data_IF_456641714969
#
_entry.id   IF_456641714969
#
_cell.length_a   1.000
_cell.length_b   1.000
_cell.length_c   1.000
_cell.angle_alpha   90.00
_cell.angle_beta   90.00
_cell.angle_gamma   90.00
#
_symmetry.space_group_name_H-M   'P 1'
#
loop_
_entity.id
_entity.type
_entity.pdbx_description
1 polymer ?
#
# COMPACT_ATOMS: atom_id res chain seq x y z
N UNK A 1 19.77 -40.22 3.09
CA UNK A 1 18.92 -38.81 3.19
C UNK A 1 20.17 -37.46 2.47
N UNK A 2 19.92 -37.66 1.51
CA UNK A 2 19.16 -36.98 0.71
C UNK A 2 19.08 -35.42 0.41
N UNK A 3 20.36 -34.96 -0.13
CA UNK A 3 20.35 -33.85 -0.65
C UNK A 3 19.64 -32.88 -0.62
N UNK A 4 18.23 -33.74 -1.38
CA UNK A 4 16.84 -32.50 -0.79
C UNK A 4 16.65 -31.82 0.36
N UNK A 5 16.46 -33.00 1.36
CA UNK A 5 15.95 -32.26 2.51
C UNK A 5 17.48 -31.70 3.09
N UNK A 6 18.60 -31.19 3.02
CA UNK A 6 18.92 -30.21 3.05
C UNK A 6 19.11 -28.67 2.35
N UNK A 7 18.70 -28.76 1.26
CA UNK A 7 18.12 -28.06 0.23
C UNK A 7 17.07 -27.07 0.43
N UNK A 8 16.25 -28.10 1.09
CA UNK A 8 14.56 -27.59 1.66
C UNK A 8 15.11 -26.85 3.11
N UNK A 9 15.83 -27.45 4.13
CA UNK A 9 16.12 -26.52 5.19
C UNK A 9 16.91 -25.28 4.86
N UNK A 10 18.06 -25.50 4.02
CA UNK A 10 18.51 -24.14 3.76
C UNK A 10 17.53 -23.22 3.13
N UNK A 11 16.87 -23.69 2.08
CA UNK A 11 15.77 -22.81 1.68
C UNK A 11 14.57 -21.75 2.80
N UNK A 12 14.59 -23.19 3.85
CA UNK A 12 13.63 -22.45 5.01
C UNK A 12 14.31 -21.45 5.81
N UNK A 13 16.00 -21.59 5.96
CA UNK A 13 16.33 -20.75 7.06
C UNK A 13 16.67 -19.72 6.34
N UNK A 14 16.92 -19.65 5.07
CA UNK A 14 17.01 -18.70 3.92
C UNK A 14 15.96 -17.56 4.39
N UNK A 15 14.90 -18.23 4.21
CA UNK A 15 13.34 -17.76 4.08
C UNK A 15 12.53 -17.09 5.78
N UNK A 16 13.34 -18.07 6.56
CA UNK A 16 13.26 -17.61 8.14
C UNK A 16 14.11 -16.16 8.31
N UNK A 17 15.64 -16.09 7.82
CA UNK A 17 16.33 -15.20 7.80
C UNK A 17 15.62 -14.00 7.11
N UNK A 18 14.78 -14.19 5.84
CA UNK A 18 14.37 -13.14 5.26
C UNK A 18 13.52 -12.64 5.95
N UNK A 19 12.68 -13.66 6.31
CA UNK A 19 11.09 -12.70 7.68
C UNK A 19 11.48 -12.19 8.74
N UNK A 20 12.66 -12.10 9.56
CA UNK A 20 13.59 -11.47 9.95
C UNK A 20 13.95 -10.23 9.87
N UNK A 21 14.28 -10.24 8.53
CA UNK A 21 15.51 -9.40 7.79
C UNK A 21 13.74 -7.85 7.66
N UNK A 22 12.57 -8.65 7.29
CA UNK A 22 11.89 -7.55 7.10
C UNK A 22 10.62 -6.84 8.31
N UNK A 23 11.16 -7.93 9.30
CA UNK A 23 10.23 -6.88 10.38
C UNK A 23 11.36 -6.27 11.19
N UNK A 24 12.82 -6.10 11.28
CA UNK A 24 13.76 -4.93 11.85
C UNK A 24 13.73 -4.15 11.02
N UNK A 25 14.24 -3.96 10.19
CA UNK A 25 14.21 -3.00 9.12
C UNK A 25 15.88 -2.07 9.45
N UNK A 26 16.58 -2.98 9.69
CA UNK A 26 17.95 -3.44 10.48
C UNK A 26 19.30 -3.58 10.27
N UNK A 27 19.84 -3.04 9.09
CA UNK A 27 21.29 -3.44 9.17
C UNK A 27 21.69 -2.11 8.09
N UNK A 28 21.41 -0.98 8.24
CA UNK A 28 22.55 0.10 8.45
C UNK A 28 23.27 -0.20 9.31
N UNK A 29 24.79 0.28 9.38
CA UNK A 29 25.96 0.56 10.41
C UNK A 29 26.47 -1.27 9.83
N UNK A 30 26.85 -1.73 8.55
CA UNK A 30 28.59 -2.08 8.28
C UNK A 30 28.93 -1.82 6.75
N UNK A 31 28.38 -1.43 6.23
CA UNK A 31 29.29 -1.61 4.69
C UNK A 31 28.84 0.04 3.95
N UNK A 32 29.58 1.25 4.52
CA UNK A 32 29.01 2.16 3.74
C UNK A 32 30.61 2.66 2.96
N UNK A 33 31.38 1.16 2.96
CA UNK A 33 32.58 1.73 2.18
C UNK A 33 33.38 1.34 0.62
N UNK A 34 31.73 0.47 0.21
CA UNK A 34 32.55 -0.12 -1.16
C UNK A 34 31.32 0.67 -2.17
N UNK A 35 30.24 1.33 -2.29
CA UNK A 35 29.45 1.71 -3.62
C UNK A 35 29.14 3.33 -4.02
N UNK A 36 30.27 4.16 -4.00
CA UNK A 36 30.39 5.07 -4.10
C UNK A 36 31.16 5.31 -5.52
N UNK A 37 30.15 5.15 -6.60
CA UNK A 37 30.97 5.44 -7.91
C UNK A 37 30.00 4.54 -9.18
N UNK A 38 28.90 5.04 -8.91
CA UNK A 38 28.06 4.94 -10.64
C UNK A 38 26.55 5.46 -10.49
N UNK A 39 26.73 6.43 -12.10
CA UNK A 39 25.43 7.26 -12.08
C UNK A 39 25.66 8.82 -11.29
N UNK A 40 26.92 9.33 -12.35
CA UNK A 40 26.56 10.90 -12.84
C UNK A 40 26.76 10.50 -14.78
N UNK A 41 25.86 11.29 -15.51
CA UNK A 41 25.66 11.15 -16.98
C UNK A 41 24.92 10.28 -17.27
N UNK A 42 23.57 11.02 -17.78
CA UNK A 42 23.62 12.55 -18.62
C UNK A 42 22.02 12.25 -18.75
N UNK A 43 21.33 13.58 -18.88
CA UNK A 43 20.09 14.01 -18.90
C UNK A 43 20.18 15.52 -19.67
N UNK A 44 20.10 16.12 -21.43
CA UNK A 44 19.55 17.18 -21.78
C UNK A 44 18.21 17.15 -22.15
N UNK A 45 17.86 18.17 -22.42
CA UNK A 45 16.40 18.86 -22.21
C UNK A 45 15.83 19.47 -23.40
N UNK A 46 14.25 19.68 -23.49
CA UNK A 46 13.46 20.81 -23.31
C UNK A 46 12.19 20.63 -24.00
N UNK A 47 10.70 21.34 -23.66
CA UNK A 47 9.98 22.88 -23.39
C UNK A 47 8.80 22.71 -23.54
N UNK A 48 7.88 23.38 -23.42
CA UNK A 48 6.40 24.05 -23.32
C UNK A 48 5.66 24.08 -24.68
N UNK A 49 4.57 23.73 -24.34
CA UNK A 49 3.24 24.33 -24.35
C UNK A 49 2.70 25.04 -26.23
N UNK A 50 1.68 25.51 -25.71
CA UNK A 50 0.07 25.45 -25.47
C UNK A 50 -1.35 24.87 -26.33
N UNK A 51 -2.56 24.93 -25.53
CA UNK A 51 -3.52 24.41 -26.23
C UNK A 51 -4.35 24.97 -27.43
N UNK A 52 -5.20 24.30 -27.88
CA UNK A 52 -6.54 24.92 -28.37
C UNK A 52 -8.01 23.87 -28.21
N UNK A 53 -9.01 24.10 -28.25
CA UNK A 53 -10.18 23.61 -28.09
C UNK A 53 -10.95 23.23 -28.98
N UNK A 54 -11.75 21.98 -28.62
CA UNK A 54 -13.15 21.60 -29.94
C UNK A 54 -13.85 21.24 -28.98
N UNK A 55 -15.27 21.29 -29.19
CA UNK A 55 -16.30 20.95 -28.31
C UNK A 55 -17.07 20.12 -28.70
N UNK A 56 -18.10 19.68 -28.15
CA UNK A 56 -19.05 18.59 -28.68
C UNK A 56 -19.21 17.18 -28.61
N UNK A 57 -20.19 16.20 -27.98
CA UNK A 57 -21.10 16.34 -27.29
C UNK A 57 -21.36 15.63 -26.54
N UNK A 58 -22.62 16.18 -25.15
CA UNK A 58 -23.25 15.69 -24.69
C UNK A 58 -23.53 14.13 -24.98
N UNK A 59 -23.56 13.03 -24.26
CA UNK A 59 -24.64 12.33 -24.20
C UNK A 59 -24.45 11.56 -22.61
N UNK A 60 -25.86 11.81 -21.89
CA UNK A 60 -26.14 11.10 -20.79
C UNK A 60 -25.69 10.24 -19.78
N UNK A 61 -25.33 10.88 -18.84
CA UNK A 61 -25.22 10.01 -17.62
C UNK A 61 -26.14 9.41 -17.30
N UNK A 62 -26.44 8.33 -16.76
CA UNK A 62 -26.82 7.53 -15.37
C UNK A 62 -26.24 5.52 -15.94
N UNK A 63 -25.31 5.66 -15.70
CA UNK A 63 -24.89 3.90 -15.24
C UNK A 63 -23.54 4.19 -14.40
N UNK A 64 -23.47 3.95 -12.73
CA UNK A 64 -22.41 4.10 -12.45
C UNK A 64 -21.47 3.11 -12.85
N UNK A 65 -20.36 2.43 -12.55
CA UNK A 65 -19.43 1.49 -13.00
C UNK A 65 -19.97 0.52 -13.11
N UNK A 66 -19.62 -0.60 -14.18
CA UNK A 66 -20.72 -1.77 -13.95
C UNK A 66 -20.26 -2.72 -12.44
N UNK A 67 -20.88 -3.22 -11.64
CA UNK A 67 -20.87 -3.69 -10.26
C UNK A 67 -20.01 -5.14 -10.51
N UNK A 68 -18.56 -5.08 -10.61
CA UNK A 68 -17.77 -6.04 -10.68
C UNK A 68 -19.15 -7.36 -9.86
N UNK A 69 -19.17 -8.36 -10.34
CA UNK A 69 -19.74 -9.52 -10.03
C UNK A 69 -18.97 -10.64 -9.29
N UNK A 70 -19.64 -11.08 -7.84
CA UNK A 70 -18.15 -12.42 -7.31
C UNK A 70 -17.99 -13.20 -7.93
N UNK A 71 -16.70 -13.72 -8.04
CA UNK A 71 -16.27 -14.64 -8.65
C UNK A 71 -16.28 -16.40 -7.94
N UNK A 72 -17.44 -17.20 -8.24
CA UNK A 72 -17.38 -17.97 -7.51
C UNK A 72 -16.02 -19.04 -7.08
N UNK A 73 -16.10 -19.95 -6.11
CA UNK A 73 -14.71 -20.70 -5.92
C UNK A 73 -13.86 -19.93 -5.45
N UNK A 74 -14.05 -18.80 -5.85
CA UNK A 74 -12.16 -17.96 -5.82
C UNK A 74 -12.24 -17.86 -4.14
N UNK A 75 -11.32 -17.69 -3.42
CA UNK A 75 -11.12 -17.03 -2.04
C UNK A 75 -10.62 -15.85 -2.35
N UNK A 76 -9.92 -15.07 -3.20
CA UNK A 76 -10.08 -13.80 -3.67
C UNK A 76 -11.46 -13.26 -4.40
N UNK A 77 -11.52 -12.17 -4.04
CA UNK A 77 -12.60 -11.42 -4.88
C UNK A 77 -12.93 -9.82 -4.58
N UNK A 78 -12.13 -9.75 -6.58
CA UNK A 78 -11.79 -8.78 -6.91
C UNK A 78 -13.39 -7.70 -6.72
N UNK A 79 -14.20 -7.92 -6.58
CA UNK A 79 -15.42 -7.01 -6.99
C UNK A 79 -15.57 -6.75 -4.78
N UNK A 80 -14.61 -7.49 -3.72
CA UNK A 80 -15.15 -7.02 -2.85
C UNK A 80 -13.77 -5.87 -2.33
N UNK A 81 -12.21 -6.62 -2.57
CA UNK A 81 -11.13 -5.47 -3.12
C UNK A 81 -11.80 -3.65 -3.27
N UNK A 82 -12.18 -3.95 -4.56
CA UNK A 82 -12.76 -2.14 -5.17
C UNK A 82 -13.66 -1.99 -3.71
N UNK A 83 -14.69 -2.51 -3.78
CA UNK A 83 -15.65 -2.34 -2.53
C UNK A 83 -14.63 -1.43 -1.49
N UNK A 84 -13.80 -2.47 -1.00
CA UNK A 84 -13.14 -1.81 0.13
C UNK A 84 -12.27 -0.54 -0.67
N UNK A 85 -11.93 -1.01 -1.09
CA UNK A 85 -10.78 0.72 -2.06
C UNK A 85 -12.16 1.90 -2.60
N UNK A 86 -13.11 1.28 -2.20
CA UNK A 86 -14.13 2.67 -3.25
C UNK A 86 -14.52 2.98 -1.44
N UNK A 87 -14.77 2.47 -0.59
CA UNK A 87 -15.36 2.41 0.48
C UNK A 87 -14.57 3.12 1.73
N UNK A 88 -12.79 2.66 1.37
CA UNK A 88 -11.69 3.65 2.16
C UNK A 88 -11.77 5.38 1.59
N UNK A 89 -12.46 5.68 -0.17
CA UNK A 89 -12.38 6.86 -0.37
C UNK A 89 -13.18 8.13 0.90
N UNK A 90 -12.65 8.78 1.68
CA UNK A 90 -13.24 9.43 2.13
C UNK A 90 -13.68 10.71 2.00
N UNK A 91 -15.01 11.34 2.53
CA UNK A 91 -15.68 12.90 1.64
C UNK A 91 -14.26 13.94 1.60
N UNK A 92 -13.34 13.91 2.26
CA UNK A 92 -12.67 15.19 2.66
C UNK A 92 -11.21 14.97 2.15
N UNK A 93 -10.68 14.42 1.02
CA UNK A 93 -9.38 13.82 0.04
C UNK A 93 -8.80 13.32 1.20
N UNK A 94 -9.14 12.57 1.79
CA UNK A 94 -8.78 11.79 3.31
C UNK A 94 -8.93 9.86 2.94
N UNK A 95 -8.32 9.60 3.55
CA UNK A 95 -8.08 7.95 3.62
C UNK A 95 -8.97 7.15 5.12
N UNK A 96 -10.47 6.51 4.72
CA UNK A 96 -10.55 5.77 6.13
C UNK A 96 -9.90 4.65 6.24
N UNK A 97 -9.16 4.52 7.65
CA UNK A 97 -8.52 3.15 7.94
C UNK A 97 -9.27 1.98 7.90
N UNK A 98 -10.56 1.97 8.75
CA UNK A 98 -10.81 0.48 8.53
C UNK A 98 -11.44 -0.04 7.29
N UNK A 99 -12.06 0.51 6.09
CA UNK A 99 -12.23 -0.29 4.88
C UNK A 99 -10.49 -0.22 4.33
N UNK A 100 -10.13 0.47 4.44
CA UNK A 100 -8.09 0.62 4.18
C UNK A 100 -7.67 -1.03 4.33
N UNK A 101 -7.58 -1.24 5.92
CA UNK A 101 -7.03 -2.08 5.83
C UNK A 101 -7.86 -3.90 5.79
N UNK A 102 -9.62 -3.46 5.42
CA UNK A 102 -10.18 -4.64 4.57
C UNK A 102 -9.85 -4.93 2.91
N UNK A 103 -9.39 -3.57 2.76
CA UNK A 103 -8.79 -3.54 1.09
C UNK A 103 -7.72 -4.74 1.06
N UNK A 104 -6.61 -4.21 2.05
CA UNK A 104 -5.27 -5.65 2.48
C UNK A 104 -5.53 -6.94 2.97
N UNK A 105 -6.94 -7.16 3.45
CA UNK A 105 -7.18 -8.51 4.30
C UNK A 105 -7.70 -9.13 2.83
N UNK A 106 -8.08 -8.87 1.59
CA UNK A 106 -8.53 -9.30 0.19
C UNK A 106 -7.31 -9.44 -0.60
N UNK A 107 -6.37 -8.33 -0.24
CA UNK A 107 -5.07 -8.32 -0.87
C UNK A 107 -4.37 -9.52 -0.65
N UNK A 108 -4.35 -10.45 0.84
CA UNK A 108 -3.65 -11.25 1.30
C UNK A 108 -4.15 -12.21 0.68
N UNK A 109 -5.85 -12.10 1.20
CA UNK A 109 -6.52 -13.75 -0.12
C UNK A 109 -5.64 -13.72 -1.31
N UNK A 110 -5.60 -12.59 -2.53
CA UNK A 110 -5.03 -12.20 -3.78
C UNK A 110 -3.46 -13.05 -3.36
N UNK A 111 -2.64 -12.77 -2.38
CA UNK A 111 -1.22 -13.32 -2.58
C UNK A 111 -1.52 -14.44 -2.30
N UNK A 112 -1.93 -15.05 -1.36
CA UNK A 112 -2.10 -17.09 -1.13
C UNK A 112 -2.28 -17.57 -2.46
N UNK A 113 -3.52 -17.09 -3.09
CA UNK A 113 -4.16 -17.75 -4.47
C UNK A 113 -2.57 -17.94 -5.39
N UNK A 114 -1.56 -17.27 -5.09
CA UNK A 114 -0.85 -17.51 -5.89
C UNK A 114 0.71 -18.45 -5.60
N UNK A 115 0.15 -18.93 -4.19
CA UNK A 115 0.52 -20.55 -4.11
C UNK A 115 1.98 -20.27 -2.69
N UNK A 116 2.41 -21.03 -2.02
CA UNK A 116 2.83 -20.83 -0.75
C UNK A 116 3.81 -20.14 -0.69
N UNK A 117 4.64 -20.23 -1.80
CA UNK A 117 6.19 -19.36 -2.05
C UNK A 117 5.60 -17.69 -1.50
N UNK A 118 4.84 -17.09 -0.99
CA UNK A 118 4.54 -15.69 -1.17
C UNK A 118 3.47 -15.51 0.44
N UNK A 119 3.44 -17.04 1.02
CA UNK A 119 2.83 -16.73 2.37
C UNK A 119 3.61 -16.19 3.56
N UNK A 120 5.17 -15.94 3.27
CA UNK A 120 5.88 -15.01 3.76
C UNK A 120 5.42 -13.62 4.09
N UNK A 121 5.32 -13.19 2.16
CA UNK A 121 4.86 -11.57 2.40
C UNK A 121 3.64 -11.39 2.62
N UNK A 122 2.06 -12.64 2.40
CA UNK A 122 0.86 -12.21 3.11
C UNK A 122 1.15 -12.17 4.49
N UNK A 123 2.22 -12.76 5.59
CA UNK A 123 1.93 -12.79 7.00
C UNK A 123 2.41 -11.64 7.90
N UNK A 124 3.42 -11.07 6.59
CA UNK A 124 4.37 -9.78 6.52
C UNK A 124 3.18 -8.63 6.60
N UNK A 125 2.67 -8.47 5.85
CA UNK A 125 1.51 -7.97 5.63
C UNK A 125 0.07 -7.96 6.56
N UNK A 126 -0.04 -9.02 6.84
CA UNK A 126 -1.05 -9.31 8.29
C UNK A 126 -0.90 -8.70 9.44
N UNK A 127 0.66 -9.08 10.10
CA UNK A 127 1.20 -8.31 10.67
C UNK A 127 0.82 -6.60 10.99
N UNK A 128 1.54 -5.67 9.77
CA UNK A 128 1.28 -5.01 10.03
C UNK A 128 0.19 -4.10 9.94
N UNK A 129 -0.87 -5.08 9.49
CA UNK A 129 -2.31 -4.44 9.37
C UNK A 129 -2.96 -4.72 11.05
N UNK A 130 -2.46 -5.79 10.93
CA UNK A 130 -2.92 -5.89 12.87
C UNK A 130 -2.28 -4.80 13.87
N UNK A 131 -1.13 -4.45 13.59
CA UNK A 131 -0.32 -3.50 14.41
C UNK A 131 -1.46 -2.17 14.47
N UNK A 132 -1.98 -1.37 12.99
CA UNK A 132 -2.47 -0.37 12.99
C UNK A 132 -4.15 -0.59 13.64
N UNK A 133 -4.63 -1.72 13.62
CA UNK A 133 -6.15 -2.26 14.16
C UNK A 133 -5.60 -2.20 15.68
N UNK A 134 -4.99 -2.56 16.37
CA UNK A 134 -4.52 -2.99 17.68
C UNK A 134 -3.97 -1.11 18.16
N UNK A 135 -3.32 -0.92 17.58
CA UNK A 135 -3.34 0.74 18.25
C UNK A 135 -4.57 1.74 17.91
N UNK A 136 -5.13 1.33 17.11
CA UNK A 136 -7.11 1.88 16.88
C UNK A 136 -8.18 1.22 18.47
N UNK A 137 -7.59 0.18 18.66
CA UNK A 137 -8.34 -0.51 19.75
C UNK A 137 -8.10 -0.02 21.02
N UNK A 138 -6.37 0.04 21.30
CA UNK A 138 -5.77 0.78 22.85
C UNK A 138 -6.58 2.35 22.36
N UNK A 139 -6.92 3.31 21.60
CA UNK A 139 -6.70 4.60 21.18
C UNK A 139 -8.43 4.80 21.96
N UNK A 140 -9.54 3.36 21.79
CA UNK A 140 -10.63 4.05 22.28
C UNK A 140 -10.68 3.20 23.63
N UNK A 141 -9.76 2.75 24.01
CA UNK A 141 -10.08 1.89 25.41
C UNK A 141 -9.16 3.07 26.72
N UNK A 142 -8.37 4.23 25.80
CA UNK A 142 -7.44 5.17 26.79
C UNK A 142 -8.81 6.08 27.29
N UNK A 143 -8.92 6.19 28.56
CA UNK A 143 -9.56 6.76 29.58
C UNK A 143 -9.65 8.59 29.45
N UNK A 144 -9.91 9.16 27.93
CA UNK A 144 -10.57 10.11 27.14
C UNK A 144 -12.25 10.12 27.10
N UNK A 145 -12.37 9.04 27.03
CA UNK A 145 -14.00 8.71 26.96
C UNK A 145 -15.02 8.36 28.31
N UNK A 146 -13.95 8.43 29.75
CA UNK A 146 -14.87 9.18 31.26
C UNK A 146 -15.07 10.07 31.68
N UNK A 147 -15.75 10.74 31.17
CA UNK A 147 -16.82 11.68 31.67
C UNK A 147 -16.49 12.86 32.80
N UNK A 148 -15.78 13.60 32.52
CA UNK A 148 -15.66 14.77 33.26
C UNK A 148 -17.14 15.07 33.65
N UNK A 149 -18.07 15.41 34.87
CA UNK A 149 -19.13 15.88 35.34
C UNK A 149 -18.59 17.28 34.99
N UNK A 150 -19.64 18.49 34.69
CA UNK A 150 -19.69 19.87 34.76
C UNK A 150 -19.92 19.72 35.99
N UNK A 151 -19.26 21.05 36.75
CA UNK A 151 -20.23 22.19 37.23
C UNK A 151 -18.26 23.43 37.19
N UNK A 152 -19.36 24.58 37.10
CA UNK A 152 -19.36 26.21 37.03
C UNK A 152 -17.84 27.03 37.13
N UNK A 153 -18.13 27.57 35.74
CA UNK A 153 -17.92 28.62 35.91
C UNK A 153 -16.88 29.65 36.09
N UNK A 154 -16.18 30.68 35.78
CA UNK A 154 -15.51 31.58 35.67
C UNK A 154 -14.86 32.45 34.12
N UNK A 155 -14.63 33.71 34.03
CA UNK A 155 -14.28 34.32 32.88
C UNK A 155 -12.83 34.44 33.15
N UNK A 156 -12.37 34.49 32.02
CA UNK A 156 -11.46 35.59 31.58
C UNK A 156 -10.54 35.49 30.33
N UNK A 157 -10.68 36.25 29.54
CA UNK A 157 -9.58 37.10 27.93
C UNK A 157 -8.75 36.85 27.13
N UNK A 158 -9.04 36.76 26.36
CA UNK A 158 -8.29 37.25 25.05
C UNK A 158 -6.97 36.41 25.23
N UNK A 159 -6.20 35.85 23.87
CA UNK A 159 -5.89 36.19 22.99
C UNK A 159 -5.67 35.59 21.63
N UNK A 160 -5.46 36.10 20.22
CA UNK A 160 -5.61 35.61 18.93
C UNK A 160 -4.21 34.73 18.36
N UNK A 161 -4.43 33.43 18.61
CA UNK A 161 -3.49 33.00 17.65
C UNK A 161 -4.33 31.59 16.89
N UNK A 162 -4.04 32.22 15.33
CA UNK A 162 -4.93 31.31 14.26
C UNK A 162 -4.12 30.08 14.40
N UNK A 163 -4.44 29.36 15.27
CA UNK A 163 -4.46 28.08 14.83
C UNK A 163 -5.31 27.55 14.47
N UNK A 164 -5.12 26.90 12.63
CA UNK A 164 -6.73 27.07 12.11
C UNK A 164 -7.00 25.13 12.95
N UNK A 165 -7.93 25.21 13.78
CA UNK A 165 -8.58 24.52 14.45
C UNK A 165 -9.36 23.37 13.48
N UNK A 166 -8.63 22.69 12.78
CA UNK A 166 -9.28 21.72 11.82
C UNK A 166 -10.30 20.85 13.54
N UNK A 167 -11.55 20.58 13.25
CA UNK A 167 -12.23 20.56 13.95
C UNK A 167 -12.02 18.75 14.21
N UNK A 168 -11.41 19.00 15.53
CA UNK A 168 -11.75 17.19 15.68
C UNK A 168 -13.17 16.67 15.54
N UNK A 169 -13.38 15.89 14.37
CA UNK A 169 -14.89 15.23 14.23
C UNK A 169 -14.52 14.46 15.45
N UNK A 170 -15.27 13.90 15.73
CA UNK A 170 -15.74 13.00 16.87
C UNK A 170 -15.62 11.58 16.66
N UNK A 171 -14.45 10.76 15.46
CA UNK A 171 -14.33 10.07 14.61
C UNK A 171 -12.88 9.48 15.53
N UNK A 172 -12.82 8.78 16.23
CA UNK A 172 -11.78 8.23 17.08
C UNK A 172 -10.27 8.21 16.41
N UNK A 173 -9.47 8.34 16.79
CA UNK A 173 -7.76 8.81 16.94
C UNK A 173 -7.44 8.14 15.38
N UNK A 174 -7.57 6.87 15.32
CA UNK A 174 -7.55 6.09 13.85
C UNK A 174 -8.89 5.27 13.18
N UNK A 175 -9.75 6.41 12.77
CA UNK A 175 -10.56 6.82 12.02
C UNK A 175 -10.23 6.71 10.19
N UNK A 176 -8.92 7.51 10.22
CA UNK A 176 -8.47 8.11 9.01
C UNK A 176 -7.27 7.80 9.39
N UNK A 177 -6.14 8.36 7.94
CA UNK A 177 -4.58 8.16 7.83
C UNK A 177 -4.32 9.39 8.49
N UNK A 178 -5.44 10.73 8.31
CA UNK A 178 -4.78 12.08 8.82
C UNK A 178 -5.23 12.06 10.41
N UNK A 179 -6.24 11.35 10.63
CA UNK A 179 -6.45 11.51 12.23
C UNK A 179 -5.50 10.31 13.16
N UNK A 180 -5.06 9.20 12.33
CA UNK A 180 -3.98 9.09 13.06
C UNK A 180 -2.53 9.72 13.05
N UNK A 181 -2.13 10.37 12.23
CA UNK A 181 -0.99 10.95 11.83
C UNK A 181 -1.52 11.83 12.93
N UNK A 182 -2.33 12.84 13.04
CA UNK A 182 -2.59 14.13 13.92
C UNK A 182 -2.51 13.06 15.23
N UNK A 183 -2.85 12.19 15.84
CA UNK A 183 -2.74 12.01 17.41
C UNK A 183 -1.50 11.39 17.41
N UNK A 184 -0.74 10.54 16.67
CA UNK A 184 0.52 10.01 16.64
C UNK A 184 1.68 11.31 16.98
N UNK A 185 1.24 12.00 16.06
CA UNK A 185 2.56 13.22 16.40
C UNK A 185 2.01 14.07 17.83
N UNK A 186 0.68 13.86 17.88
CA UNK A 186 0.09 14.81 19.19
C UNK A 186 0.85 14.47 20.84
N UNK A 187 0.92 12.72 20.65
CA UNK A 187 1.20 11.69 21.44
C UNK A 187 2.87 11.35 21.87
N UNK A 188 3.87 12.06 20.61
CA UNK A 188 4.79 12.19 20.40
C UNK A 188 5.27 10.65 20.13
N UNK A 189 4.77 9.87 19.60
CA UNK A 189 5.24 8.23 19.65
C UNK A 189 5.43 8.16 17.81
N UNK A 190 5.46 9.22 16.90
CA UNK A 190 6.27 9.36 15.81
C UNK A 190 7.67 9.65 16.02
N UNK A 191 8.91 8.95 15.86
CA UNK A 191 9.99 9.50 15.80
C UNK A 191 10.92 9.30 14.08
N UNK A 192 11.75 10.37 13.88
CA UNK A 192 11.46 10.79 12.65
C UNK A 192 13.53 9.88 11.94
N UNK A 193 13.82 9.89 13.47
CA UNK A 193 15.15 9.49 13.51
C UNK A 193 15.49 7.97 14.10
N UNK A 194 14.55 7.27 14.88
CA UNK A 194 14.61 5.79 15.35
C UNK A 194 13.31 5.43 14.94
N UNK A 195 13.61 4.11 14.71
CA UNK A 195 12.71 2.80 14.72
C UNK A 195 11.08 2.66 16.10
N UNK A 196 10.08 3.09 15.67
CA UNK A 196 9.19 2.75 16.49
C UNK A 196 8.38 1.80 16.26
N UNK A 197 7.32 1.43 16.83
CA UNK A 197 5.92 0.72 16.12
C UNK A 197 4.99 1.57 15.90
N UNK A 198 5.23 2.72 15.31
CA UNK A 198 4.04 3.71 15.29
C UNK A 198 3.01 3.59 13.99
N UNK A 199 1.69 3.61 14.06
CA UNK A 199 0.64 3.48 12.55
C UNK A 199 1.19 3.81 11.38
N UNK A 200 1.75 5.50 11.83
CA UNK A 200 2.65 5.84 10.65
C UNK A 200 3.56 5.58 10.43
N UNK A 201 4.52 4.69 11.01
CA UNK A 201 5.79 4.15 10.21
C UNK A 201 5.09 2.96 9.34
N UNK A 202 4.45 2.09 10.28
CA UNK A 202 3.51 0.93 9.92
C UNK A 202 2.71 1.49 8.04
N UNK A 203 2.07 2.12 8.22
CA UNK A 203 1.38 2.69 7.28
C UNK A 203 2.03 2.64 6.11
N UNK A 204 3.24 3.60 6.32
CA UNK A 204 4.36 3.87 5.07
C UNK A 204 5.16 2.22 4.54
N UNK A 205 5.24 1.64 5.04
CA UNK A 205 5.56 0.07 4.67
C UNK A 205 4.34 -0.15 3.93
N UNK A 206 2.99 -0.68 4.27
CA UNK A 206 1.78 -0.32 3.62
C UNK A 206 2.13 0.01 2.03
N UNK A 207 1.54 1.27 2.51
CA UNK A 207 1.26 2.33 1.40
C UNK A 207 2.82 2.24 0.45
N UNK A 208 3.90 1.41 0.45
CA UNK A 208 5.41 1.31 -0.43
C UNK A 208 5.00 0.27 -1.21
N UNK A 209 4.56 -0.75 -0.34
CA UNK A 209 4.00 -1.67 -1.32
C UNK A 209 2.54 -1.64 -1.98
N UNK A 210 2.00 -1.17 -1.86
CA UNK A 210 0.93 -0.65 -2.38
C UNK A 210 1.39 -0.29 -3.87
N UNK A 211 1.90 0.81 -3.93
CA UNK A 211 2.51 1.23 -5.55
C UNK A 211 3.56 0.32 -5.83
N UNK A 212 3.93 -0.76 -5.95
CA UNK A 212 4.72 -1.84 -6.05
C UNK A 212 3.27 -2.60 -6.81
N UNK A 213 2.00 -3.38 -6.12
CA UNK A 213 1.05 -4.34 -6.70
C UNK A 213 0.16 -3.08 -7.44
N UNK A 214 0.09 -1.51 -7.68
CA UNK A 214 -0.55 -0.80 -8.66
C UNK A 214 -0.02 -1.22 -9.63
N UNK A 215 1.69 -0.70 -9.74
CA UNK A 215 2.37 -1.18 -11.12
C UNK A 215 2.41 -2.12 -11.42
N UNK A 216 2.72 -3.40 -10.82
CA UNK A 216 2.48 -4.45 -10.99
C UNK A 216 1.00 -4.78 -11.56
N UNK A 217 -0.22 -4.67 -11.50
CA UNK A 217 -1.23 -4.63 -11.77
C UNK A 217 -1.48 -3.79 -13.05
N UNK A 218 -1.33 -2.79 -13.14
CA UNK A 218 -1.17 -1.67 -14.39
C UNK A 218 -0.53 -2.61 -15.43
N UNK A 219 0.43 -2.92 -15.17
CA UNK A 219 1.53 -3.48 -16.25
C UNK A 219 1.07 -4.72 -16.86
N UNK A 220 0.39 -5.80 -15.67
CA UNK A 220 -0.30 -6.98 -16.40
C UNK A 220 -1.84 -6.58 -16.85
N UNK A 221 -2.77 -5.30 -16.89
CA UNK A 221 -3.82 -4.93 -17.95
C UNK A 221 -3.15 -4.73 -19.13
N UNK A 222 -2.11 -3.80 -19.65
CA UNK A 222 -1.49 -3.64 -20.30
C UNK A 222 -2.09 -4.34 -21.41
N UNK A 223 -2.42 -3.76 -23.35
CA UNK A 223 -2.57 -4.53 -24.41
C UNK A 223 -1.68 -4.24 -25.26
N UNK A 224 -1.02 -4.79 -25.83
CA UNK A 224 0.09 -4.05 -26.55
C UNK A 224 -0.43 -3.92 -28.22
N UNK A 225 -0.12 -3.38 -28.68
CA UNK A 225 -0.56 -2.94 -30.37
C UNK A 225 -0.05 -3.85 -30.95
N UNK A 226 1.23 -4.04 -31.07
CA UNK A 226 2.01 -5.22 -31.28
C UNK A 226 2.96 -6.10 -30.56
N UNK A 227 2.83 -7.13 -30.35
CA UNK A 227 3.90 -8.09 -29.93
C UNK A 227 3.12 -8.90 -29.16
N UNK A 228 3.68 -10.13 -28.41
CA UNK A 228 3.38 -10.85 -27.48
C UNK A 228 3.34 -10.34 -26.20
N UNK A 229 2.94 -10.55 -25.45
CA UNK A 229 2.03 -10.06 -23.75
C UNK A 229 3.44 -10.73 -22.93
N UNK A 230 4.19 -9.76 -22.23
CA UNK A 230 4.91 -10.52 -21.41
C UNK A 230 5.03 -11.23 -20.17
N UNK A 231 5.71 -11.61 -19.54
CA UNK A 231 5.41 -12.70 -18.73
C UNK A 231 4.97 -12.38 -17.27
N UNK A 232 4.01 -12.65 -16.13
CA UNK A 232 3.89 -12.30 -14.97
C UNK A 232 4.63 -11.72 -14.43
N UNK A 233 5.66 -13.09 -14.54
CA UNK A 233 7.03 -12.63 -13.64
C UNK A 233 7.81 -11.89 -14.18
N UNK A 234 8.21 -11.48 -15.14
CA UNK A 234 8.76 -10.08 -15.84
C UNK A 234 8.28 -8.56 -15.11
N UNK A 235 7.13 -8.69 -15.52
CA UNK A 235 6.10 -7.86 -15.24
C UNK A 235 6.16 -7.20 -13.79
N UNK A 236 6.33 -8.32 -13.14
CA UNK A 236 6.27 -7.85 -11.19
C UNK A 236 7.51 -7.83 -10.96
N UNK A 237 9.01 -8.53 -11.44
CA UNK A 237 9.99 -7.82 -11.34
C UNK A 237 10.30 -6.96 -11.18
N UNK A 238 9.50 -5.90 -12.51
CA UNK A 238 9.87 -5.12 -12.63
C UNK A 238 9.27 -3.49 -11.89
N UNK A 239 8.37 -4.04 -11.85
CA UNK A 239 7.60 -3.20 -10.76
C UNK A 239 8.28 -3.07 -9.69
N UNK A 240 8.64 -4.20 -8.79
CA UNK A 240 9.57 -4.36 -7.91
C UNK A 240 10.90 -3.48 -7.71
N UNK A 241 11.68 -3.47 -9.09
CA UNK A 241 12.98 -2.69 -9.36
C UNK A 241 12.61 -1.21 -9.27
N UNK A 242 11.44 -0.95 -10.09
CA UNK A 242 11.02 0.72 -10.06
C UNK A 242 9.80 0.94 -8.72
N UNK A 243 10.43 0.36 -7.23
CA UNK A 243 9.70 0.58 -6.27
C UNK A 243 10.32 -0.22 -5.05
N UNK A 244 9.65 -1.14 -4.45
CA UNK A 244 9.93 -1.39 -2.86
C UNK A 244 11.27 -1.88 -3.60
N UNK A 245 12.19 -1.98 -4.31
CA UNK A 245 13.67 -2.59 -4.46
C UNK A 245 14.41 -0.97 -3.43
N UNK A 246 13.98 -0.09 -3.96
CA UNK A 246 15.11 1.65 -3.00
C UNK A 246 14.44 1.24 -1.59
N UNK A 247 13.80 0.30 -1.08
CA UNK A 247 13.74 0.57 0.37
C UNK A 247 14.35 -1.01 0.75
N UNK A 248 14.53 -2.31 0.07
CA UNK A 248 15.07 -3.27 0.48
C UNK A 248 16.64 -3.46 0.45
N UNK A 249 17.25 -4.47 1.92
CA UNK A 249 18.67 -4.84 1.71
C UNK A 249 18.67 -5.97 -0.04
N UNK A 250 20.01 -5.78 0.30
CA UNK A 250 20.41 -6.63 -1.05
C UNK A 250 19.95 -8.20 -0.85
N UNK A 251 20.13 -8.64 0.48
CA UNK A 251 19.43 -9.98 0.55
C UNK A 251 17.56 -9.97 0.10
N UNK A 252 17.06 -9.25 0.64
CA UNK A 252 15.38 -8.87 0.39
C UNK A 252 15.16 -9.03 -0.85
N UNK A 253 16.01 -8.16 -1.71
CA UNK A 253 15.56 -7.84 -3.42
C UNK A 253 15.76 -9.53 -3.90
N UNK A 254 17.39 -10.05 -3.55
CA UNK A 254 17.50 -11.28 -4.10
C UNK A 254 16.47 -12.55 -4.08
N UNK A 255 15.53 -12.46 -2.69
CA UNK A 255 14.99 -13.31 -2.40
C UNK A 255 13.37 -13.26 -3.55
N UNK A 256 13.76 -11.27 -3.30
CA UNK A 256 11.85 -11.11 -4.33
C UNK A 256 12.24 -11.75 -5.60
N UNK A 257 13.33 -11.66 -6.19
CA UNK A 257 13.84 -11.99 -7.72
C UNK A 257 13.45 -13.62 -7.59
N UNK A 258 13.89 -14.32 -6.51
CA UNK A 258 13.98 -15.81 -7.10
C UNK A 258 12.41 -15.82 -6.67
N UNK A 259 11.57 -15.42 -5.90
CA UNK A 259 9.66 -15.70 -5.29
C UNK A 259 9.25 -15.67 -7.02
N UNK A 260 9.31 -14.55 -7.59
CA UNK A 260 9.46 -13.96 -8.92
C UNK A 260 9.29 -15.02 -10.13
N UNK A 261 10.30 -15.90 -10.36
CA UNK A 261 10.20 -16.65 -11.04
C UNK A 261 8.92 -18.09 -10.71
N UNK A 262 8.27 -17.82 -9.78
CA UNK A 262 7.25 -19.28 -9.18
C UNK A 262 5.99 -18.79 -9.79
N UNK A 263 6.09 -17.38 -9.73
CA UNK A 263 4.47 -16.69 -10.26
C UNK A 263 4.25 -17.69 -11.14
N UNK A 264 2.69 -17.67 -11.20
CA UNK A 264 1.72 -18.19 -12.11
C UNK A 264 1.68 -17.62 -13.75
N UNK A 265 1.35 -18.62 -14.67
CA UNK A 265 1.15 -18.18 -16.13
C UNK A 265 -0.20 -16.96 -16.17
N UNK A 266 -0.43 -16.33 -16.95
CA UNK A 266 -1.23 -15.10 -16.97
C UNK A 266 -2.40 -15.83 -17.29
N UNK A 267 -3.33 -17.11 -17.58
CA UNK A 267 -4.03 -17.72 -17.46
C UNK A 267 -4.44 -18.14 -16.47
N UNK A 268 -3.57 -17.96 -15.10
CA UNK A 268 -4.21 -18.26 -13.44
C UNK A 268 -5.30 -16.79 -13.41
N UNK A 269 -4.07 -15.94 -13.96
CA UNK A 269 -4.86 -14.26 -13.25
C UNK A 269 -6.44 -14.42 -13.91
N UNK A 270 -6.65 -14.37 -15.31
CA UNK A 270 -8.04 -15.20 -15.62
C UNK A 270 -8.81 -15.56 -15.27
N UNK A 271 -8.62 -16.60 -14.66
CA UNK A 271 -9.57 -17.68 -13.64
C UNK A 271 -9.81 -17.14 -12.19
N UNK A 272 -8.70 -16.16 -11.99
CA UNK A 272 -8.47 -15.64 -10.40
C UNK A 272 -9.68 -14.63 -10.66
N UNK A 273 -9.86 -13.92 -11.78
CA UNK A 273 -11.03 -12.84 -11.45
C UNK A 273 -11.66 -12.74 -12.49
N UNK A 274 -12.12 -14.57 -12.65
CA UNK A 274 -13.57 -14.68 -13.66
C UNK A 274 -13.77 -14.13 -14.88
N UNK A 275 -12.36 -14.20 -15.56
CA UNK A 275 -12.43 -13.38 -17.01
C UNK A 275 -12.16 -14.86 -17.83
N UNK A 276 -12.47 -14.10 -19.34
CA UNK A 276 -12.13 -15.28 -20.15
C UNK A 276 -10.68 -14.70 -21.33
N UNK A 277 -10.27 -13.51 -21.40
CA UNK A 277 -9.07 -13.10 -22.00
C UNK A 277 -8.50 -11.88 -21.91
N UNK A 278 -7.55 -11.72 -22.30
CA UNK A 278 -6.64 -10.16 -21.98
C UNK A 278 -7.46 -8.93 -21.60
N UNK A 279 -8.69 -8.57 -22.96
CA UNK A 279 -9.08 -7.72 -22.98
C UNK A 279 -10.43 -7.23 -22.05
N UNK A 280 -11.07 -8.56 -21.30
CA UNK A 280 -12.19 -8.50 -19.78
C UNK A 280 -10.79 -8.38 -18.81
N UNK A 281 -9.68 -8.87 -19.07
CA UNK A 281 -8.74 -8.54 -17.58
C UNK A 281 -8.33 -7.41 -17.78
N UNK A 282 -7.70 -6.66 -18.45
CA UNK A 282 -6.91 -5.23 -19.00
C UNK A 282 -8.59 -4.28 -18.27
N UNK A 283 -9.55 -4.71 -18.52
CA UNK A 283 -10.94 -3.70 -17.73
C UNK A 283 -10.96 -3.91 -16.41
N UNK A 284 -11.16 -5.15 -16.10
CA UNK A 284 -11.01 -5.46 -14.72
C UNK A 284 -10.09 -4.54 -13.41
N UNK A 285 -8.37 -5.29 -14.07
CA UNK A 285 -7.24 -4.47 -13.49
C UNK A 285 -7.60 -2.81 -13.88
N UNK A 286 -7.94 -2.75 -14.73
CA UNK A 286 -7.56 -0.68 -14.60
C UNK A 286 -8.40 -0.12 -13.86
N UNK A 287 -9.91 -0.81 -13.58
CA UNK A 287 -10.66 -0.46 -12.21
C UNK A 287 -10.14 -0.76 -10.81
N UNK A 288 -9.21 -1.27 -10.79
CA UNK A 288 -8.26 -2.21 -9.42
C UNK A 288 -7.02 -0.58 -9.30
N UNK A 289 -6.85 -0.87 -10.41
CA UNK A 289 -5.23 0.28 -10.68
C UNK A 289 -6.35 1.33 -10.14
N UNK A 290 -7.06 2.24 -11.01
CA UNK A 290 -7.69 3.34 -10.36
C UNK A 290 -7.83 3.86 -9.38
N UNK A 291 -8.46 3.01 -8.25
CA UNK A 291 -9.50 2.47 -7.51
C UNK A 291 -7.96 2.57 -6.03
N UNK A 292 -6.69 1.64 -6.18
CA UNK A 292 -5.36 2.13 -5.71
C UNK A 292 -5.01 3.02 -5.71
N UNK A 293 -5.14 3.52 -7.05
CA UNK A 293 -4.64 5.32 -7.42
C UNK A 293 -5.27 6.31 -6.80
N UNK A 294 -6.10 6.24 -6.76
CA UNK A 294 -7.01 7.72 -5.36
C UNK A 294 -6.63 7.13 -4.74
N UNK A 295 -6.22 6.15 -3.49
CA UNK A 295 -6.17 5.83 -1.73
C UNK A 295 -4.93 6.03 -1.65
N UNK A 296 -3.64 5.57 -2.96
CA UNK A 296 -2.39 6.01 -3.09
C UNK A 296 -1.78 7.40 -2.67
N UNK A 297 -2.73 8.25 -4.11
CA UNK A 297 -2.11 9.41 -4.12
C UNK A 297 -2.60 10.55 -2.74
N UNK A 298 -3.94 10.42 -2.27
CA UNK A 298 -4.93 10.74 -1.13
C UNK A 298 -3.40 10.34 0.22
N UNK A 299 -2.63 9.16 0.51
CA UNK A 299 -2.09 8.58 1.28
C UNK A 299 -0.64 9.28 0.95
N UNK A 300 -0.07 9.20 -0.20
CA UNK A 300 0.97 10.21 -0.22
C UNK A 300 1.14 11.67 0.09
N UNK A 301 0.05 12.30 -0.45
CA UNK A 301 -0.27 13.79 0.18
C UNK A 301 -0.02 13.73 1.42
N UNK A 302 -0.88 13.27 2.10
CA UNK A 302 -1.01 12.96 3.73
C UNK A 302 0.31 12.97 4.61
N UNK A 303 0.86 11.77 4.06
CA UNK A 303 2.55 11.62 4.45
C UNK A 303 3.34 12.86 4.37
N UNK A 304 3.40 13.17 2.82
CA UNK A 304 4.10 13.98 2.53
C UNK A 304 3.75 15.51 3.04
N UNK A 305 2.88 16.36 3.49
CA UNK A 305 2.71 16.91 4.24
C UNK A 305 3.21 16.91 5.82
N UNK A 306 3.79 16.15 5.75
CA UNK A 306 3.99 15.84 7.35
C UNK A 306 5.52 15.47 7.63
N UNK A 307 6.04 15.40 6.90
CA UNK A 307 7.57 14.73 6.17
C UNK A 307 7.57 13.36 6.57
N UNK A 308 6.57 13.00 6.61
CA UNK A 308 6.82 11.28 6.63
C UNK A 308 7.39 10.39 6.25
N UNK A 309 7.65 10.68 4.69
CA UNK A 309 7.85 9.55 3.51
C UNK A 309 9.59 8.67 3.79
N UNK A 310 10.18 9.27 4.84
CA UNK A 310 11.04 8.62 4.82
C UNK A 310 10.90 8.01 6.58
N UNK A 311 10.34 7.90 7.03
CA UNK A 311 10.36 7.41 8.59
C UNK A 311 11.18 5.92 8.51
N UNK A 312 12.19 6.20 9.54
CA UNK A 312 12.93 4.90 9.71
C UNK A 312 11.99 3.53 10.08
#
# INVERSE_FOLDING_TARGET
>A
MGVKRKAAAAIVVLLLCLGSLWLQGGLDYHWDSCLKGYNQVNKPPLQNQPHQLSNSSEADETQGPPVLAPCPGQNFQVSVLVSHLLAARAYTSDVLLQPYLSSWDELVKFMESLGPMVSLISQEIETKTAIIRQLALLSEKSPEAELVPDIHSGNAANSPTVVKKFAGDSRGAYHSVRSMIWTELNRGIVDFHHQTDSGCRTLLRLHRALLWLKLFLQKLAETPMAGRLRSPSDLCREAYQNTLSHHHTWFVRRAAELAFIALPERGFFFRLVCVQNQEELSVVLTRVVNAIGEIYDRTQKALEENGMLDLP
#
